data_IF_846244723275
#
_entry.id   IF_846244723275
#
_cell.length_a   1.000
_cell.length_b   1.000
_cell.length_c   1.000
_cell.angle_alpha   90.00
_cell.angle_beta   90.00
_cell.angle_gamma   90.00
#
_symmetry.space_group_name_H-M   'P 1'
#
loop_
_entity.id
_entity.type
_entity.pdbx_description
1 polymer ?
#
# COMPACT_ATOMS: atom_id res chain seq x y z
N UNK A 1 -2.86 -19.26 13.87
CA UNK A 1 -3.67 -18.33 14.09
C UNK A 1 -2.65 -16.85 13.28
N UNK A 2 -3.12 -16.10 13.40
CA UNK A 2 -2.15 -14.75 13.02
C UNK A 2 -1.49 -13.94 14.25
N UNK A 3 0.05 -13.92 14.10
CA UNK A 3 0.69 -13.75 15.27
C UNK A 3 1.46 -12.34 15.33
N UNK A 4 1.23 -11.58 16.12
CA UNK A 4 2.36 -10.15 16.13
C UNK A 4 3.02 -10.32 17.53
N UNK A 5 4.40 -10.04 16.97
CA UNK A 5 5.54 -9.95 17.48
C UNK A 5 6.06 -8.08 17.84
N UNK A 6 5.99 -7.98 18.78
CA UNK A 6 6.24 -6.18 18.75
C UNK A 6 7.62 -5.90 19.45
N UNK A 7 8.70 -5.71 18.80
CA UNK A 7 9.97 -5.10 19.28
C UNK A 7 10.10 -3.70 19.71
N UNK A 8 10.49 -2.94 20.51
CA UNK A 8 10.85 -1.97 20.92
C UNK A 8 11.42 -1.20 19.42
N UNK A 9 12.26 -1.17 18.84
CA UNK A 9 12.98 -0.64 18.04
C UNK A 9 13.46 -1.53 16.17
N UNK A 10 13.62 -0.97 15.39
CA UNK A 10 14.08 -1.35 14.28
C UNK A 10 14.69 -2.52 13.98
N UNK A 11 15.63 -2.20 14.87
CA UNK A 11 17.36 -3.29 15.07
C UNK A 11 16.68 -4.78 15.14
N UNK A 12 16.11 -4.88 16.28
CA UNK A 12 15.70 -5.93 16.95
C UNK A 12 14.54 -6.42 16.25
N UNK A 13 13.90 -5.18 15.63
CA UNK A 13 12.36 -6.09 15.16
C UNK A 13 13.64 -6.72 13.99
N UNK A 14 13.88 -6.61 13.06
CA UNK A 14 15.19 -7.12 11.85
C UNK A 14 15.71 -8.05 12.34
N UNK A 15 16.24 -8.05 13.41
CA UNK A 15 17.17 -9.75 13.55
C UNK A 15 15.62 -10.51 14.23
N UNK A 16 14.95 -10.78 14.90
CA UNK A 16 13.56 -11.11 15.17
C UNK A 16 12.75 -11.85 13.76
N UNK A 17 12.85 -10.97 12.72
CA UNK A 17 12.49 -11.02 11.08
C UNK A 17 12.85 -11.85 10.50
N UNK A 18 14.23 -11.99 10.92
CA UNK A 18 15.14 -12.98 10.08
C UNK A 18 15.36 -14.27 10.78
N UNK A 19 15.69 -14.29 11.99
CA UNK A 19 15.42 -15.47 12.74
C UNK A 19 14.28 -16.41 12.89
N UNK A 20 12.58 -15.52 12.81
CA UNK A 20 11.60 -16.52 12.69
C UNK A 20 10.88 -16.73 11.04
N UNK A 21 12.18 -15.93 10.04
CA UNK A 21 11.78 -16.90 9.07
C UNK A 21 12.79 -18.05 8.57
N UNK A 22 13.92 -18.27 9.41
CA UNK A 22 14.84 -19.16 9.50
C UNK A 22 14.08 -20.60 9.78
N UNK A 23 13.07 -20.09 11.37
CA UNK A 23 12.17 -21.31 11.96
C UNK A 23 11.16 -21.61 11.16
N UNK A 24 10.55 -20.93 10.30
CA UNK A 24 9.10 -20.61 9.78
C UNK A 24 9.15 -20.56 8.35
N UNK A 25 9.58 -21.09 7.64
CA UNK A 25 9.98 -21.04 6.19
C UNK A 25 8.76 -21.42 5.21
N UNK A 26 7.82 -21.89 5.45
CA UNK A 26 6.59 -22.26 4.76
C UNK A 26 5.49 -21.11 5.48
N UNK A 27 5.76 -20.56 6.58
CA UNK A 27 4.62 -19.17 6.87
C UNK A 27 5.13 -18.05 6.47
N UNK A 28 4.16 -17.06 6.44
CA UNK A 28 4.15 -15.56 6.19
C UNK A 28 4.89 -15.20 7.36
N UNK A 29 6.05 -14.34 7.23
CA UNK A 29 6.85 -13.73 8.44
C UNK A 29 6.92 -12.22 7.40
N UNK A 30 6.25 -11.54 8.16
CA UNK A 30 5.98 -10.52 7.61
C UNK A 30 6.86 -9.10 8.48
N UNK A 31 7.53 -8.14 8.29
CA UNK A 31 8.06 -7.11 8.85
C UNK A 31 7.15 -5.64 8.94
N UNK A 32 7.24 -5.20 9.56
CA UNK A 32 6.34 -3.98 9.50
C UNK A 32 6.70 -3.13 10.84
N UNK A 33 7.98 -1.87 10.20
CA UNK A 33 8.38 -0.90 10.95
C UNK A 33 7.97 0.44 10.26
N UNK A 34 8.63 1.44 10.88
CA UNK A 34 8.39 2.84 10.04
C UNK A 34 9.02 2.91 9.32
N UNK A 35 8.51 3.41 7.73
CA UNK A 35 9.33 3.16 6.66
C UNK A 35 10.23 4.45 6.60
N UNK A 36 10.51 5.66 7.51
CA UNK A 36 11.21 6.50 7.21
C UNK A 36 12.53 6.26 7.60
N UNK A 37 13.30 6.83 6.81
CA UNK A 37 15.04 6.38 7.02
C UNK A 37 15.26 7.84 7.94
N UNK A 38 14.83 8.62 7.35
CA UNK A 38 15.25 9.94 7.89
C UNK A 38 13.92 10.57 8.07
N UNK A 39 13.58 11.78 9.26
CA UNK A 39 13.06 12.32 10.02
C UNK A 39 13.37 13.29 10.66
N UNK A 40 13.06 15.03 10.30
CA UNK A 40 13.51 16.07 11.03
C UNK A 40 12.03 16.73 10.90
N UNK A 41 11.82 17.24 12.14
CA UNK A 41 10.01 17.66 12.39
C UNK A 41 10.73 18.93 11.72
N UNK A 42 9.87 19.86 11.61
CA UNK A 42 9.65 21.72 11.58
C UNK A 42 10.06 22.19 12.58
N UNK A 43 10.74 23.11 12.39
CA UNK A 43 11.02 23.67 14.18
C UNK A 43 11.48 25.33 13.64
N UNK A 44 11.34 26.14 14.90
CA UNK A 44 11.35 27.49 14.83
C UNK A 44 12.47 27.98 15.89
N UNK A 45 13.72 28.73 15.65
CA UNK A 45 14.69 29.10 16.73
C UNK A 45 14.41 30.26 16.21
N UNK A 46 13.69 31.30 17.83
CA UNK A 46 13.84 32.15 18.00
C UNK A 46 14.82 33.58 18.07
N UNK A 47 15.65 32.79 18.56
CA UNK A 47 17.02 33.72 18.52
C UNK A 47 17.60 33.73 17.70
N UNK A 48 17.60 33.24 16.14
CA UNK A 48 18.40 33.11 14.77
C UNK A 48 17.38 33.50 14.26
N UNK A 49 15.77 33.67 14.30
CA UNK A 49 14.73 34.28 13.29
C UNK A 49 15.08 32.91 12.49
N UNK A 50 15.32 31.46 12.68
CA UNK A 50 15.91 30.55 11.47
C UNK A 50 14.46 29.48 12.18
N UNK A 51 13.93 29.46 10.61
CA UNK A 51 12.94 28.23 10.73
C UNK A 51 13.57 27.06 9.99
N UNK A 52 13.33 25.82 10.56
CA UNK A 52 13.82 24.92 10.01
C UNK A 52 13.01 23.83 9.42
N UNK A 53 13.04 23.72 8.08
CA UNK A 53 11.75 22.79 7.38
C UNK A 53 11.82 20.99 8.13
N UNK A 54 10.34 20.92 7.88
CA UNK A 54 10.21 19.48 7.85
C UNK A 54 11.37 19.15 6.45
N UNK A 55 11.71 17.63 7.18
CA UNK A 55 12.53 16.44 6.32
C UNK A 55 12.49 15.19 6.25
N UNK A 56 11.96 14.85 5.15
CA UNK A 56 11.43 13.08 5.69
C UNK A 56 12.52 12.26 4.44
N UNK A 57 12.28 10.89 4.51
CA UNK A 57 13.03 10.39 3.51
C UNK A 57 12.17 9.11 3.36
N UNK A 58 11.53 8.40 2.63
CA UNK A 58 11.22 7.19 2.66
C UNK A 58 11.90 6.09 2.17
N UNK A 59 11.82 4.93 2.44
CA UNK A 59 12.50 3.25 2.29
C UNK A 59 11.65 2.99 1.58
N UNK A 60 11.69 2.86 0.30
CA UNK A 60 11.11 2.16 -0.53
C UNK A 60 10.68 0.67 -0.20
N UNK A 61 11.81 -0.38 0.40
CA UNK A 61 11.99 -1.55 0.45
C UNK A 61 11.33 -1.95 1.72
N UNK A 62 11.47 -0.58 2.79
CA UNK A 62 10.66 -1.14 3.74
C UNK A 62 8.67 -0.76 3.56
N UNK A 63 8.66 0.17 2.89
CA UNK A 63 7.05 -0.09 2.22
C UNK A 63 6.42 -1.03 1.86
N UNK A 64 7.27 -1.75 0.66
CA UNK A 64 6.63 -3.02 0.16
C UNK A 64 6.82 -3.89 1.41
N UNK A 65 7.33 -3.98 2.18
CA UNK A 65 7.51 -5.14 3.07
C UNK A 65 6.04 -4.68 4.31
N UNK A 66 5.78 -3.79 4.37
CA UNK A 66 4.30 -3.03 5.12
C UNK A 66 3.27 -3.38 3.78
N UNK A 67 3.20 -3.14 2.80
CA UNK A 67 2.09 -3.24 2.10
C UNK A 67 2.10 -4.97 2.43
N UNK A 68 3.34 -5.82 1.89
CA UNK A 68 3.54 -7.24 2.17
C UNK A 68 2.63 -7.94 3.46
N UNK A 69 3.09 -7.25 4.43
CA UNK A 69 2.46 -7.73 5.77
C UNK A 69 0.74 -7.40 5.35
N UNK A 70 0.20 -6.23 5.19
CA UNK A 70 -1.47 -6.16 5.47
C UNK A 70 -1.58 -7.07 4.23
N UNK A 71 -1.18 -7.44 3.17
CA UNK A 71 -2.22 -7.81 2.58
C UNK A 71 -1.97 -9.58 2.36
N UNK A 72 -0.61 -10.25 3.73
CA UNK A 72 -0.40 -11.27 4.14
C UNK A 72 -1.88 -11.48 5.24
N UNK A 73 -1.97 -10.70 5.89
CA UNK A 73 -3.34 -10.76 7.02
C UNK A 73 -4.42 -10.65 6.47
N UNK A 74 -4.44 -10.63 5.62
CA UNK A 74 -5.97 -10.68 4.79
C UNK A 74 -6.00 -11.69 4.13
N UNK A 75 -5.39 -12.30 3.50
CA UNK A 75 -5.08 -13.56 2.28
C UNK A 75 -4.89 -14.78 3.64
N UNK A 76 -3.86 -14.63 4.25
CA UNK A 76 -3.40 -15.74 5.04
C UNK A 76 -4.02 -16.17 6.46
N UNK A 77 -3.68 -16.99 7.01
CA UNK A 77 -4.26 -17.20 8.66
C UNK A 77 -2.67 -18.05 9.46
N UNK A 78 -1.85 -18.17 8.13
CA UNK A 78 -0.06 -18.66 8.88
C UNK A 78 1.11 -16.87 9.11
N UNK A 79 -0.01 -16.29 9.29
CA UNK A 79 1.13 -15.02 9.28
C UNK A 79 1.79 -14.43 10.66
N UNK A 80 2.82 -14.73 10.45
CA UNK A 80 3.79 -13.79 11.74
C UNK A 80 4.08 -12.21 11.16
N UNK A 81 3.54 -10.93 11.67
CA UNK A 81 4.03 -10.15 11.72
C UNK A 81 5.20 -9.32 12.75
N UNK A 82 6.09 -9.02 12.84
CA UNK A 82 6.96 -8.84 13.29
C UNK A 82 7.27 -7.03 13.10
N UNK A 83 6.87 -6.21 13.96
CA UNK A 83 6.81 -5.05 14.13
C UNK A 83 7.72 -4.10 15.48
N UNK A 84 7.61 -2.84 14.88
CA UNK A 84 7.59 -1.67 15.74
C UNK A 84 6.90 -1.17 16.03
N UNK A 85 6.70 -0.26 17.04
CA UNK A 85 6.02 0.70 17.96
C UNK A 85 5.20 1.62 16.70
N UNK A 86 5.62 1.30 15.59
CA UNK A 86 4.75 1.87 14.42
C UNK A 86 3.71 1.62 13.80
N UNK A 87 3.26 0.26 14.45
CA UNK A 87 1.96 -0.19 14.41
C UNK A 87 1.01 -0.24 15.16
N UNK A 88 1.07 0.38 16.44
CA UNK A 88 0.42 1.31 17.28
C UNK A 88 -0.44 2.52 16.39
N UNK A 89 -0.42 3.10 15.53
CA UNK A 89 -0.67 4.25 15.02
C UNK A 89 -1.19 3.81 14.06
N UNK A 90 -2.83 4.42 13.76
CA UNK A 90 -3.81 4.01 13.00
C UNK A 90 -3.36 4.22 11.71
N UNK A 91 -3.38 3.30 11.29
CA UNK A 91 -3.09 3.66 9.24
C UNK A 91 -4.57 3.97 8.63
N UNK A 92 -5.40 2.97 8.30
CA UNK A 92 -6.83 2.66 7.99
C UNK A 92 -7.62 1.91 9.04
N UNK A 93 -9.17 2.12 8.87
CA UNK A 93 -9.88 1.16 9.45
C UNK A 93 -9.93 0.16 8.35
N UNK A 94 -9.71 -1.28 9.44
CA UNK A 94 -9.50 -2.41 8.21
C UNK A 94 -10.34 -2.67 7.15
N UNK A 95 -11.85 -2.57 7.89
CA UNK A 95 -13.44 -2.64 7.25
C UNK A 95 -13.13 -2.30 6.03
N UNK A 96 -12.81 -0.64 5.63
CA UNK A 96 -12.72 0.43 4.44
C UNK A 96 -11.05 -0.21 3.74
N UNK A 97 -10.19 -0.69 4.26
CA UNK A 97 -8.84 -1.36 3.44
C UNK A 97 -9.31 -2.42 2.65
N UNK A 98 -10.56 -3.26 3.44
CA UNK A 98 -10.76 -4.66 2.90
C UNK A 98 -11.79 -4.51 1.58
N UNK A 99 -12.93 -3.05 1.32
CA UNK A 99 -13.76 -2.93 0.20
C UNK A 99 -13.33 -1.98 -1.08
N UNK A 100 -11.98 -2.13 -0.67
CA UNK A 100 -10.90 -1.51 -1.60
C UNK A 100 -10.25 -2.32 -2.42
N UNK A 101 -10.02 -3.66 -1.84
CA UNK A 101 -9.78 -5.09 -2.03
C UNK A 101 -10.14 -5.17 -3.39
N UNK A 102 -9.71 -5.06 -4.62
CA UNK A 102 -10.30 -5.76 -6.24
C UNK A 102 -9.79 -6.87 -6.60
N UNK A 103 -11.09 -7.98 -6.72
CA UNK A 103 -10.73 -8.99 -6.81
C UNK A 103 -10.78 -9.47 -8.46
N UNK A 104 -10.00 -10.13 -9.35
CA UNK A 104 -10.16 -10.18 -10.46
C UNK A 104 -9.99 -11.74 -10.49
N UNK A 105 -10.90 -11.89 -11.30
CA UNK A 105 -11.23 -13.46 -11.80
C UNK A 105 -11.04 -13.78 -13.29
N UNK A 106 -10.30 -14.55 -14.27
CA UNK A 106 -10.52 -15.47 -15.49
C UNK A 106 -12.21 -15.35 -15.54
N UNK A 107 -12.39 -15.19 -16.76
CA UNK A 107 -14.18 -14.76 -17.33
C UNK A 107 -14.84 -14.09 -16.96
N UNK A 108 -14.26 -13.40 -15.77
CA UNK A 108 -15.27 -11.59 -14.87
C UNK A 108 -15.38 -10.83 -16.17
N UNK A 109 -16.91 -10.41 -16.29
CA UNK A 109 -17.46 -9.47 -16.67
C UNK A 109 -17.03 -7.83 -16.56
N UNK A 110 -16.44 -7.17 -16.96
CA UNK A 110 -15.74 -5.91 -16.63
C UNK A 110 -15.16 -5.23 -17.82
N UNK A 111 -15.82 -3.68 -17.63
CA UNK A 111 -15.13 -2.98 -18.66
C UNK A 111 -13.95 -2.50 -18.46
N UNK A 112 -12.85 -2.49 -19.57
CA UNK A 112 -11.42 -1.95 -19.23
C UNK A 112 -11.37 -0.94 -18.30
N UNK A 113 -12.00 0.31 -18.81
CA UNK A 113 -11.87 1.27 -18.34
C UNK A 113 -12.19 1.70 -16.86
N UNK A 114 -13.35 0.78 -16.92
CA UNK A 114 -14.06 0.73 -14.94
C UNK A 114 -12.81 0.00 -14.06
N UNK A 115 -11.99 -0.63 -14.87
CA UNK A 115 -11.02 -1.55 -13.92
C UNK A 115 -9.77 -0.62 -13.67
N UNK A 116 -9.19 0.47 -14.79
CA UNK A 116 -8.52 1.32 -14.84
C UNK A 116 -9.02 2.80 -14.05
N UNK A 117 -10.47 3.08 -13.88
CA UNK A 117 -10.85 4.15 -12.94
C UNK A 117 -10.65 3.06 -11.57
N UNK A 118 -10.99 2.24 -11.21
CA UNK A 118 -10.93 1.49 -10.23
C UNK A 118 -9.24 1.30 -9.83
N UNK A 119 -8.37 1.55 -10.37
CA UNK A 119 -7.63 0.91 -9.89
C UNK A 119 -6.56 2.42 -9.39
N UNK A 120 -6.91 3.72 -9.97
CA UNK A 120 -6.71 5.04 -9.52
C UNK A 120 -7.72 5.30 -8.59
N UNK A 121 -8.40 4.88 -8.11
CA UNK A 121 -9.27 5.11 -6.72
C UNK A 121 -8.27 4.33 -5.78
N UNK A 122 -7.84 2.84 -5.81
CA UNK A 122 -7.13 2.33 -5.08
C UNK A 122 -5.26 3.19 -5.14
N UNK A 123 -5.49 4.45 -5.53
CA UNK A 123 -4.19 5.24 -5.18
C UNK A 123 -2.82 4.15 -6.51
N UNK A 124 -3.54 3.53 -7.44
CA UNK A 124 -2.30 3.52 -8.30
C UNK A 124 -1.91 4.47 -9.53
N UNK A 125 -1.00 4.48 -9.64
CA UNK A 125 -0.30 5.42 -10.74
C UNK A 125 -0.26 5.10 -12.24
N UNK A 126 -1.11 5.70 -12.74
CA UNK A 126 -0.55 4.99 -14.41
C UNK A 126 0.66 5.66 -14.88
N UNK A 127 1.35 4.99 -15.43
CA UNK A 127 2.47 5.10 -15.74
C UNK A 127 2.82 4.12 -16.99
N UNK A 128 2.98 4.37 -18.08
CA UNK A 128 3.41 3.66 -19.73
C UNK A 128 5.17 3.32 -19.51
N UNK A 129 5.47 4.16 -18.93
CA UNK A 129 6.59 4.35 -19.24
C UNK A 129 8.14 3.74 -18.06
N UNK A 130 7.71 4.42 -16.74
CA UNK A 130 8.92 4.07 -15.85
C UNK A 130 7.46 3.24 -15.17
N UNK A 131 7.63 1.93 -14.99
CA UNK A 131 6.71 0.55 -14.69
C UNK A 131 7.16 0.30 -13.18
N UNK A 132 6.73 1.02 -11.95
CA UNK A 132 6.94 0.43 -10.45
C UNK A 132 5.99 0.26 -9.68
N UNK A 133 6.33 -0.26 -8.50
CA UNK A 133 5.96 -0.54 -7.80
C UNK A 133 4.66 0.59 -7.14
N UNK A 134 3.28 -0.13 -6.94
CA UNK A 134 1.90 1.09 -7.11
C UNK A 134 1.75 1.69 -8.47
N UNK A 135 2.37 0.94 -9.35
CA UNK A 135 1.70 1.30 -10.86
C UNK A 135 0.73 0.38 -12.05
N UNK A 136 -0.05 0.84 -12.69
CA UNK A 136 -0.01 0.22 -13.99
C UNK A 136 0.01 1.10 -15.13
N UNK A 137 -0.02 -0.27 -16.13
CA UNK A 137 0.08 0.74 -18.07
C UNK A 137 -0.83 -0.36 -18.44
N UNK A 138 -0.78 0.44 -19.71
CA UNK A 138 -2.14 -0.04 -20.37
C UNK A 138 -1.30 -0.43 -21.55
N UNK A 139 -1.49 -1.38 -22.54
CA UNK A 139 -0.82 -1.89 -23.81
C UNK A 139 -2.28 -2.64 -24.65
N UNK A 140 -3.38 -1.58 -25.31
CA UNK A 140 -4.23 -2.32 -25.83
C UNK A 140 -5.12 -2.87 -25.14
N UNK A 141 -5.70 -4.19 -25.08
CA UNK A 141 -6.14 -4.94 -24.24
C UNK A 141 -6.00 -5.51 -23.34
N UNK A 142 -4.29 -4.96 -23.01
CA UNK A 142 -3.52 -5.32 -21.79
C UNK A 142 -3.48 -4.28 -20.82
N UNK A 143 -3.41 -4.74 -19.74
CA UNK A 143 -3.33 -3.73 -18.38
C UNK A 143 -2.49 -4.72 -17.36
N UNK A 144 -1.06 -4.31 -17.29
CA UNK A 144 -0.35 -4.90 -16.54
C UNK A 144 -0.14 -4.10 -14.99
N UNK A 145 -0.26 -4.47 -13.70
CA UNK A 145 -0.81 -4.03 -12.36
C UNK A 145 0.87 -4.41 -11.90
N UNK A 146 1.56 -2.87 -11.38
CA UNK A 146 2.42 -3.56 -10.49
C UNK A 146 2.19 -3.27 -8.60
N UNK A 147 1.71 -4.47 -8.42
CA UNK A 147 1.16 -4.27 -6.66
C UNK A 147 2.53 -4.15 -5.76
N UNK A 148 2.33 -2.86 -4.59
CA UNK A 148 3.27 -2.18 -4.25
C UNK A 148 3.89 -3.34 -2.97
N UNK A 149 3.26 -4.61 -2.85
CA UNK A 149 4.41 -5.09 -2.11
C UNK A 149 4.71 -6.69 -2.86
N UNK A 150 4.77 -5.96 -3.81
CA UNK A 150 5.83 -7.29 -4.60
C UNK A 150 7.10 -6.76 -4.57
N UNK A 151 7.52 -7.87 -5.16
CA UNK A 151 9.31 -7.36 -5.48
C UNK A 151 9.55 -7.20 -7.07
N UNK A 152 9.54 -7.87 -8.07
CA UNK A 152 9.76 -8.30 -9.36
C UNK A 152 8.63 -8.58 -10.55
N UNK A 153 7.72 -9.31 -9.72
CA UNK A 153 6.08 -9.75 -10.20
C UNK A 153 5.19 -8.31 -10.16
N UNK A 154 4.62 -8.61 -11.52
CA UNK A 154 3.36 -7.83 -11.57
C UNK A 154 2.18 -8.72 -12.24
N UNK A 155 0.95 -8.19 -12.11
CA UNK A 155 -0.40 -9.42 -12.57
C UNK A 155 -0.32 -8.50 -14.00
N UNK A 156 -0.77 -9.41 -15.34
CA UNK A 156 -1.50 -9.24 -16.29
C UNK A 156 -3.20 -9.50 -16.93
N UNK A 157 -3.51 -8.30 -16.58
CA UNK A 157 -4.68 -8.64 -16.96
C UNK A 157 -5.12 -8.75 -18.62
N UNK A 158 -5.77 -9.61 -19.33
CA UNK A 158 -5.47 -9.60 -20.84
C UNK A 158 -7.59 -9.45 -21.13
N UNK A 159 -7.76 -8.82 -22.17
CA UNK A 159 -8.97 -8.55 -22.29
C UNK A 159 -9.44 -8.95 -23.53
N UNK A 160 -10.56 -9.52 -23.80
CA UNK A 160 -11.50 -9.35 -24.81
C UNK A 160 -12.55 -9.45 -25.06
N UNK A 161 -12.94 -8.06 -25.61
CA UNK A 161 -14.19 -7.07 -25.54
C UNK A 161 -14.05 -6.51 -24.06
N UNK A 162 -14.90 -6.50 -23.03
CA UNK A 162 -15.32 -6.32 -21.83
C UNK A 162 -15.25 -8.06 -20.91
N UNK A 163 -14.47 -8.54 -21.52
CA UNK A 163 -14.42 -9.82 -20.60
C UNK A 163 -12.85 -10.07 -20.20
N UNK A 164 -12.69 -10.12 -19.14
CA UNK A 164 -11.15 -11.00 -18.55
C UNK A 164 -11.12 -11.90 -18.99
N UNK A 165 -9.76 -12.59 -20.02
CA UNK A 165 -9.80 -13.54 -20.74
C UNK A 165 -8.44 -14.46 -20.21
N UNK A 166 -7.65 -13.81 -19.74
CA UNK A 166 -6.81 -14.37 -18.49
C UNK A 166 -5.83 -13.45 -17.81
N UNK A 167 -5.53 -14.24 -16.57
CA UNK A 167 -4.54 -13.33 -15.65
C UNK A 167 -3.76 -13.97 -15.68
N UNK A 168 -2.31 -13.29 -15.77
CA UNK A 168 -1.09 -14.02 -15.65
C UNK A 168 0.43 -12.70 -14.85
N UNK A 169 1.01 -13.76 -13.65
CA UNK A 169 2.16 -13.38 -13.13
C UNK A 169 3.21 -13.54 -14.08
N UNK A 170 3.49 -11.73 -14.15
CA UNK A 170 4.35 -11.60 -14.95
C UNK A 170 5.75 -10.98 -14.10
N UNK A 171 7.36 -10.93 -15.13
CA UNK A 171 8.40 -10.58 -14.31
C UNK A 171 8.22 -9.37 -15.06
N UNK A 172 8.64 -8.15 -13.95
CA UNK A 172 8.29 -6.95 -14.29
C UNK A 172 9.60 -6.29 -14.88
N UNK A 173 10.95 -6.83 -15.62
CA UNK A 173 11.82 -6.67 -16.23
C UNK A 173 11.64 -7.06 -17.62
N UNK A 174 11.97 -8.99 -17.25
CA UNK A 174 11.58 -9.02 -19.00
C UNK A 174 10.26 -8.94 -19.61
N UNK A 175 8.83 -8.92 -18.64
CA UNK A 175 7.34 -9.49 -19.22
C UNK A 175 6.95 -10.94 -19.28
N UNK A 176 8.34 -11.53 -18.86
CA UNK A 176 7.87 -12.91 -19.25
C UNK A 176 7.16 -13.51 -18.21
N UNK A 177 5.76 -14.55 -18.92
CA UNK A 177 5.20 -15.26 -18.37
C UNK A 177 5.27 -15.99 -16.91
N UNK A 178 5.29 -15.81 -15.36
CA UNK A 178 5.94 -16.86 -14.80
C UNK A 178 4.57 -18.02 -14.20
N UNK A 179 3.40 -17.36 -14.03
CA UNK A 179 2.03 -18.08 -14.08
C UNK A 179 1.13 -17.49 -14.58
N UNK A 180 0.07 -18.22 -14.55
CA UNK A 180 -1.35 -18.20 -15.04
C UNK A 180 -2.07 -18.57 -13.68
N UNK A 181 -2.88 -17.64 -13.89
CA UNK A 181 -3.73 -17.60 -12.34
C UNK A 181 -5.09 -17.56 -12.66
N UNK A 182 -6.11 -18.04 -11.93
CA UNK A 182 -7.27 -18.13 -12.21
C UNK A 182 -8.19 -16.63 -11.59
N UNK A 183 -7.52 -16.92 -10.28
CA UNK A 183 -7.76 -15.39 -9.23
C UNK A 183 -6.66 -14.44 -9.01
N UNK A 184 -6.85 -13.08 -8.82
CA UNK A 184 -6.40 -12.28 -7.96
C UNK A 184 -6.39 -11.62 -7.17
N UNK A 185 -6.53 -11.00 -5.79
CA UNK A 185 -6.93 -9.75 -5.10
C UNK A 185 -5.82 -9.04 -5.89
N UNK A 186 -6.21 -7.93 -5.93
CA UNK A 186 -5.26 -6.81 -5.80
C UNK A 186 -5.55 -5.70 -4.77
N UNK A 187 -4.55 -5.63 -3.83
CA UNK A 187 -4.79 -4.15 -2.83
C UNK A 187 -4.47 -3.00 -2.99
N UNK A 188 -4.62 -2.25 -2.75
CA UNK A 188 -4.36 -0.88 -2.71
C UNK A 188 -2.85 -0.38 -2.73
N UNK A 189 -2.69 0.59 -3.66
CA UNK A 189 -1.45 0.84 -3.65
C UNK A 189 -0.90 1.80 -2.61
N UNK A 190 -1.60 2.07 -1.62
CA UNK A 190 -2.02 3.50 -0.50
C UNK A 190 -2.11 2.30 1.05
N UNK A 191 -1.63 2.30 1.76
CA UNK A 191 -2.24 2.68 3.26
C UNK A 191 -3.84 3.00 3.91
N UNK A 192 -3.44 4.43 2.98
CA UNK A 192 -4.78 5.48 3.54
C UNK A 192 -5.06 5.80 1.95
N UNK A 193 -6.66 4.79 1.55
CA UNK A 193 -7.99 5.35 0.86
C UNK A 193 -8.97 5.67 1.52
N UNK A 194 -9.34 6.42 1.24
CA UNK A 194 -10.62 7.02 1.67
C UNK A 194 -11.68 7.35 0.11
N UNK A 195 -12.92 7.03 1.04
CA UNK A 195 -14.38 7.14 -0.12
C UNK A 195 -15.25 8.37 -0.30
N UNK A 196 -15.64 8.98 -1.16
CA UNK A 196 -15.90 10.28 -1.14
C UNK A 196 -16.81 10.71 -0.01
N UNK A 197 -17.35 9.92 0.62
CA UNK A 197 -18.46 10.00 1.95
C UNK A 197 -17.37 10.33 2.69
N UNK A 198 -16.37 9.93 3.36
CA UNK A 198 -15.34 10.41 4.43
C UNK A 198 -14.48 11.51 4.24
N UNK A 199 -14.09 11.57 2.88
CA UNK A 199 -13.84 12.70 2.60
C UNK A 199 -14.70 13.87 2.69
N UNK A 200 -15.95 14.07 2.45
CA UNK A 200 -16.95 15.43 2.45
C UNK A 200 -17.05 14.69 4.25
N UNK A 201 -17.30 14.52 4.82
CA UNK A 201 -17.01 14.55 7.02
C UNK A 201 -15.48 14.72 6.49
N UNK A 202 -14.65 14.72 6.57
CA UNK A 202 -13.32 15.36 6.73
C UNK A 202 -13.32 16.42 6.68
N UNK A 203 -13.46 17.01 5.13
CA UNK A 203 -13.70 18.48 5.21
C UNK A 203 -14.97 18.97 6.00
N UNK A 204 -16.07 18.67 6.21
CA UNK A 204 -16.87 19.40 7.24
C UNK A 204 -16.43 19.89 8.32
N UNK A 205 -15.59 18.48 9.13
CA UNK A 205 -15.10 18.48 10.25
C UNK A 205 -13.78 19.70 10.10
N UNK A 206 -13.05 19.36 9.32
CA UNK A 206 -11.96 20.48 9.21
C UNK A 206 -12.30 22.12 9.00
N UNK A 207 -13.54 22.36 8.34
CA UNK A 207 -13.61 23.68 8.15
C UNK A 207 -14.66 24.28 9.34
N UNK A 208 -15.44 23.39 10.21
CA UNK A 208 -15.66 23.53 11.61
C UNK A 208 -14.50 24.20 12.71
N UNK A 209 -13.50 23.31 12.41
CA UNK A 209 -12.53 23.10 13.47
C UNK A 209 -11.89 24.52 13.10
N UNK A 210 -11.54 25.09 11.83
CA UNK A 210 -10.66 25.73 11.27
C UNK A 210 -11.37 27.17 11.81
N UNK A 211 -12.76 27.14 11.63
CA UNK A 211 -13.62 28.16 12.44
C UNK A 211 -13.15 28.86 13.30
N UNK A 212 -13.83 27.62 14.32
CA UNK A 212 -12.94 27.63 15.63
C UNK A 212 -11.75 28.02 15.91
N UNK A 213 -10.83 27.65 15.58
CA UNK A 213 -9.55 28.16 15.49
C UNK A 213 -9.25 29.98 15.35
N UNK A 214 -9.42 29.64 14.26
CA UNK A 214 -9.76 31.68 13.96
C UNK A 214 -10.74 32.41 14.73
N UNK A 215 -11.69 31.86 15.17
CA UNK A 215 -12.01 32.84 16.29
C UNK A 215 -11.03 33.26 17.39
N UNK A 216 -10.19 31.95 17.90
CA UNK A 216 -9.83 32.29 18.92
C UNK A 216 -8.56 32.63 19.27
N UNK A 217 -7.71 32.92 17.82
CA UNK A 217 -6.78 33.41 17.43
C UNK A 217 -6.64 35.25 16.83
N UNK A 218 -8.07 35.25 17.19
CA UNK A 218 -8.65 36.71 16.91
C UNK A 218 -8.55 37.67 18.05
N UNK A 219 -8.67 36.95 19.18
CA UNK A 219 -8.76 37.24 20.57
C UNK A 219 -7.31 37.51 20.99
#
# INVERSE_FOLDING_TARGET
NPTLVLAHNKTLAGQLYGELKEFFPNNAVEYFVSYYDYYQPEAYVPSSDTYIEKESSVNDEIDKLRHSATSALLERRDVIVVASVSCIYGLVNPENYREHVLSLREGMEVERNQLLTRLVEMQFERNDIDFRRGSFRVRGDIVDIFPPGHDSSAIRVEFFGDEIEALKEIDVLTGEVKATVEHVPIFPAAHFVSNEDEISRAVATIKAELKERLEELRE
#
